data_IF_115843833692
#
_entry.id   IF_115843833692
#
_cell.length_a   1.000
_cell.length_b   1.000
_cell.length_c   1.000
_cell.angle_alpha   90.00
_cell.angle_beta   90.00
_cell.angle_gamma   90.00
#
_symmetry.space_group_name_H-M   'P 1'
#
loop_
_entity.id
_entity.type
_entity.pdbx_description
1 polymer ?
#
# COMPACT_ATOMS: atom_id res chain seq x y z
N UNK A 1 16.28 -31.57 6.36
CA UNK A 1 16.68 -29.94 6.11
C UNK A 1 15.26 -29.18 5.63
N UNK A 2 14.93 -28.10 6.66
CA UNK A 2 13.99 -27.28 6.54
C UNK A 2 14.67 -26.08 5.95
N UNK A 3 14.61 -25.66 4.51
CA UNK A 3 14.67 -24.86 3.63
C UNK A 3 13.61 -23.59 4.48
N UNK A 4 15.00 -23.04 4.87
CA UNK A 4 13.67 -21.56 5.45
C UNK A 4 13.62 -20.20 4.31
N UNK A 5 12.64 -20.92 4.24
CA UNK A 5 11.97 -19.60 2.83
C UNK A 5 12.38 -18.03 3.55
N UNK A 6 13.29 -17.48 2.52
CA UNK A 6 13.41 -16.10 2.97
C UNK A 6 12.52 -15.67 3.50
N UNK A 7 12.17 -15.26 5.04
CA UNK A 7 10.95 -14.07 5.52
C UNK A 7 11.12 -12.98 4.74
N UNK A 8 9.67 -12.50 4.18
CA UNK A 8 8.89 -11.76 3.39
C UNK A 8 9.84 -10.11 3.88
N UNK A 9 9.94 -9.42 3.30
CA UNK A 9 10.77 -8.14 3.45
C UNK A 9 9.64 -7.27 4.49
N UNK A 10 9.65 -7.57 5.85
CA UNK A 10 8.57 -7.11 6.50
C UNK A 10 9.08 -5.67 7.44
N UNK A 11 9.02 -4.84 7.80
CA UNK A 11 9.07 -3.39 8.78
C UNK A 11 7.77 -3.89 9.09
N UNK A 12 7.79 -3.97 11.01
CA UNK A 12 6.47 -4.41 11.75
C UNK A 12 5.83 -2.91 12.50
N UNK A 13 5.93 -2.16 11.90
CA UNK A 13 5.28 -0.74 11.91
C UNK A 13 5.10 0.15 10.50
N UNK A 14 4.35 1.30 10.67
CA UNK A 14 3.89 2.60 9.68
C UNK A 14 5.17 3.06 10.26
N UNK A 15 5.53 3.50 9.02
CA UNK A 15 6.88 4.98 9.02
C UNK A 15 6.26 5.81 7.21
N UNK A 16 7.00 6.54 7.94
CA UNK A 16 6.53 7.90 6.32
C UNK A 16 7.25 7.05 5.23
N UNK A 17 7.26 7.57 3.92
CA UNK A 17 7.78 7.17 2.52
C UNK A 17 8.47 8.13 2.51
N UNK A 18 9.96 8.44 2.59
CA UNK A 18 10.74 8.89 2.38
C UNK A 18 11.45 9.86 0.92
N UNK A 19 10.78 8.94 0.18
CA UNK A 19 11.40 8.66 -1.11
C UNK A 19 11.08 8.07 -1.94
N UNK A 20 10.85 8.18 -3.49
CA UNK A 20 10.45 6.67 -4.42
C UNK A 20 11.15 6.88 -5.97
N UNK A 21 11.47 6.31 -6.81
CA UNK A 21 12.06 5.93 -8.37
C UNK A 21 11.02 5.02 -8.78
N UNK A 22 11.73 5.16 -9.84
CA UNK A 22 10.86 4.14 -10.81
C UNK A 22 10.42 2.73 -10.54
N UNK A 23 10.92 2.17 -9.94
CA UNK A 23 10.95 1.00 -9.88
C UNK A 23 11.17 0.50 -7.81
N UNK A 24 11.75 1.43 -7.07
CA UNK A 24 11.69 1.72 -5.39
C UNK A 24 11.03 2.52 -4.49
N UNK A 25 10.41 2.09 -3.46
CA UNK A 25 10.40 3.10 -2.54
C UNK A 25 11.38 3.33 -1.77
N UNK A 26 12.00 4.44 -0.62
CA UNK A 26 12.35 4.90 0.30
C UNK A 26 12.33 5.20 1.91
N UNK A 27 12.26 4.25 2.63
CA UNK A 27 11.42 4.52 4.28
C UNK A 27 12.61 3.91 5.02
N UNK A 28 12.69 4.21 6.18
CA UNK A 28 13.24 4.13 7.64
C UNK A 28 14.85 3.53 7.17
N UNK A 29 15.40 4.39 5.95
CA UNK A 29 16.67 4.56 5.70
C UNK A 29 16.76 3.52 4.85
N UNK A 30 15.65 2.63 4.55
CA UNK A 30 15.81 1.51 3.87
C UNK A 30 15.15 1.85 1.83
N UNK A 31 15.59 1.78 0.94
CA UNK A 31 15.19 0.66 0.06
C UNK A 31 14.43 -0.45 0.06
N UNK A 32 13.15 -0.20 -0.91
CA UNK A 32 12.09 -1.48 -1.46
C UNK A 32 12.04 -1.17 -2.44
N UNK A 33 12.37 -2.36 -3.08
CA UNK A 33 11.89 -2.97 -4.98
C UNK A 33 10.61 -2.90 -5.28
N UNK A 34 9.96 -2.42 -5.97
CA UNK A 34 8.60 -2.68 -6.51
C UNK A 34 7.30 -2.29 -5.09
N UNK A 35 5.99 -2.57 -5.89
CA UNK A 35 5.11 -1.83 -4.44
C UNK A 35 5.13 -2.53 -3.24
N UNK A 36 4.20 -1.71 -2.36
CA UNK A 36 4.49 -1.84 -1.33
C UNK A 36 2.75 -1.62 -0.21
N UNK A 37 2.11 -2.48 0.71
CA UNK A 37 1.31 -2.19 1.37
C UNK A 37 2.09 -1.44 3.01
N UNK A 38 1.25 -0.35 3.06
CA UNK A 38 1.97 -0.46 4.44
C UNK A 38 0.81 0.21 5.62
N UNK A 39 0.11 -0.66 5.97
CA UNK A 39 -0.60 -1.06 7.07
C UNK A 39 -0.45 -0.70 7.88
N UNK A 40 -1.51 -0.71 9.22
CA UNK A 40 -1.42 -0.69 10.64
C UNK A 40 0.03 -1.47 11.43
N UNK A 41 -0.29 -2.89 10.88
CA UNK A 41 0.69 -3.71 11.30
C UNK A 41 1.74 -3.74 10.18
N UNK A 42 2.48 -3.03 9.95
CA UNK A 42 3.74 -2.68 8.92
C UNK A 42 3.50 -2.83 7.15
N UNK A 43 4.93 -2.28 6.99
CA UNK A 43 5.22 -2.07 5.18
C UNK A 43 5.74 -3.85 5.05
N UNK A 44 4.73 -3.89 3.71
CA UNK A 44 5.55 -5.36 3.23
C UNK A 44 5.42 -5.00 1.62
N UNK A 45 6.30 -6.20 0.93
CA UNK A 45 6.19 -6.26 -0.40
C UNK A 45 4.27 -6.07 -0.77
N UNK A 46 4.04 -5.76 -2.01
CA UNK A 46 2.95 -5.91 -2.76
C UNK A 46 3.02 -6.16 -4.13
N UNK A 47 2.83 -7.69 -4.19
CA UNK A 47 2.86 -8.49 -5.54
C UNK A 47 1.96 -8.06 -6.50
N UNK A 48 1.93 -6.46 -6.93
CA UNK A 48 1.04 -6.34 -7.73
C UNK A 48 2.31 -4.85 -8.30
N UNK A 49 2.13 -5.37 -9.80
CA UNK A 49 3.55 -4.35 -10.61
C UNK A 49 2.54 -3.09 -11.67
N UNK A 50 1.29 -3.53 -12.10
CA UNK A 50 0.68 -2.45 -12.70
C UNK A 50 -0.87 -2.56 -11.91
N UNK A 51 -1.06 -1.04 -11.85
CA UNK A 51 -2.87 -0.82 -10.89
C UNK A 51 -3.71 -1.52 -11.91
N UNK A 52 -3.95 -1.55 -12.44
CA UNK A 52 -4.66 -2.61 -13.58
C UNK A 52 -4.97 -4.24 -13.04
N UNK A 53 -4.04 -4.53 -13.15
CA UNK A 53 -3.60 -5.80 -12.11
C UNK A 53 -4.19 -6.09 -11.23
N UNK A 54 -4.42 -5.13 -9.88
CA UNK A 54 -5.41 -5.06 -8.98
C UNK A 54 -6.46 -6.29 -8.77
N UNK A 55 -6.39 -7.49 -8.00
CA UNK A 55 -7.63 -8.10 -7.90
C UNK A 55 -7.65 -8.39 -6.26
N UNK A 56 -9.32 -8.79 -6.48
CA UNK A 56 -9.63 -8.62 -4.75
C UNK A 56 -8.64 -9.58 -3.92
N UNK A 57 -7.99 -10.53 -4.24
CA UNK A 57 -6.81 -11.32 -3.74
C UNK A 57 -5.63 -10.22 -3.11
N UNK A 58 -5.19 -9.53 -3.96
CA UNK A 58 -4.39 -8.72 -3.45
C UNK A 58 -4.45 -7.67 -2.89
N UNK A 59 -5.51 -7.53 -2.51
CA UNK A 59 -6.15 -6.82 -1.43
C UNK A 59 -7.02 -7.32 0.13
N UNK A 60 -6.34 -8.43 0.07
CA UNK A 60 -7.28 -9.37 1.02
C UNK A 60 -6.35 -9.25 2.44
N UNK A 61 -5.04 -8.85 2.72
CA UNK A 61 -4.33 -8.02 4.04
C UNK A 61 -5.22 -6.25 4.22
N UNK A 62 -5.35 -5.66 2.99
CA UNK A 62 -5.86 -4.81 3.11
C UNK A 62 -7.09 -4.48 3.69
N UNK A 63 -7.72 -5.73 3.21
CA UNK A 63 -9.37 -6.10 4.18
C UNK A 63 -9.07 -6.88 5.12
N UNK A 64 -8.61 -7.34 5.92
CA UNK A 64 -7.97 -7.97 7.05
C UNK A 64 -7.69 -7.59 7.84
N UNK A 65 -7.08 -6.40 7.44
CA UNK A 65 -6.84 -4.79 8.38
C UNK A 65 -8.00 -3.84 8.69
N UNK A 66 -9.32 -4.16 7.95
CA UNK A 66 -9.90 -2.75 7.81
C UNK A 66 -10.42 -1.69 8.69
N UNK A 67 -10.48 -2.63 10.06
CA UNK A 67 -10.75 -2.28 11.09
C UNK A 67 -10.24 -1.33 11.44
N UNK A 68 -8.54 -1.37 11.38
CA UNK A 68 -7.07 -0.57 12.17
C UNK A 68 -7.44 0.54 11.62
N UNK A 69 -7.42 1.03 10.42
CA UNK A 69 -7.82 2.32 10.00
C UNK A 69 -8.78 2.97 9.22
N UNK A 70 -8.97 4.24 8.86
CA UNK A 70 -10.12 4.61 8.60
C UNK A 70 -10.04 5.07 7.21
N UNK A 71 -8.76 5.57 6.80
CA UNK A 71 -8.77 5.75 5.02
C UNK A 71 -7.34 5.33 4.58
N UNK A 72 -7.80 4.52 3.20
CA UNK A 72 -7.02 3.50 2.08
C UNK A 72 -6.59 4.83 1.11
N UNK A 73 -5.28 5.08 1.23
CA UNK A 73 -5.08 5.40 -0.26
C UNK A 73 -4.03 4.56 -1.03
N UNK A 74 -4.79 4.56 -1.92
CA UNK A 74 -4.31 3.98 -3.15
C UNK A 74 -3.73 4.20 -4.38
N UNK A 75 -1.82 4.33 -4.56
CA UNK A 75 -1.34 4.65 -5.28
C UNK A 75 -1.12 3.93 -6.88
N UNK A 76 -1.82 4.92 -7.70
CA UNK A 76 -1.91 4.09 -9.06
C UNK A 76 -0.96 3.76 -9.96
N UNK A 77 0.39 4.41 -9.20
CA UNK A 77 1.36 4.54 -10.50
C UNK A 77 2.08 6.00 -10.61
N UNK A 78 2.34 6.10 -11.53
CA UNK A 78 2.44 7.45 -12.30
C UNK A 78 1.39 8.60 -12.50
N UNK A 79 0.38 7.85 -13.37
CA UNK A 79 -0.68 8.64 -14.16
C UNK A 79 -2.29 8.31 -13.06
N UNK A 80 -3.23 8.96 -13.02
CA UNK A 80 -4.18 8.34 -12.63
C UNK A 80 -4.62 7.48 -13.30
N UNK A 81 -5.31 6.22 -12.38
CA UNK A 81 -6.19 5.38 -12.91
C UNK A 81 -7.70 4.73 -11.52
N UNK A 82 -8.17 3.84 -12.43
CA UNK A 82 -9.46 3.73 -12.25
C UNK A 82 -9.31 2.06 -11.25
N UNK A 83 -9.94 1.38 -10.19
CA UNK A 83 -9.76 0.17 -9.65
C UNK A 83 -10.55 -0.19 -10.46
N UNK A 84 -10.33 -1.85 -10.45
CA UNK A 84 -11.78 -2.68 -11.35
C UNK A 84 -12.67 -2.66 -10.68
N UNK A 85 -13.51 -3.06 -10.89
CA UNK A 85 -14.73 -2.98 -10.49
C UNK A 85 -14.92 -4.26 -8.92
N UNK A 86 -14.64 -5.39 -9.20
CA UNK A 86 -14.58 -6.33 -8.11
C UNK A 86 -14.19 -5.76 -7.00
N UNK A 87 -12.46 -5.72 -6.94
CA UNK A 87 -11.95 -5.26 -5.69
C UNK A 87 -12.31 -3.98 -5.67
N UNK A 88 -12.78 -3.12 -6.18
CA UNK A 88 -13.42 -1.63 -5.07
C UNK A 88 -14.66 -2.49 -4.82
N UNK A 89 -15.62 -3.21 -5.21
CA UNK A 89 -16.77 -3.89 -4.87
C UNK A 89 -16.32 -4.64 -3.08
N UNK A 90 -15.45 -5.03 -3.30
CA UNK A 90 -14.31 -5.91 -1.97
C UNK A 90 -14.18 -5.26 -1.30
N UNK A 91 -13.60 -3.80 -1.40
CA UNK A 91 -12.90 -2.70 -0.29
C UNK A 91 -14.01 -2.08 0.10
N UNK A 92 -15.91 -1.98 -0.50
CA UNK A 92 -16.59 -1.18 -0.08
C UNK A 92 -17.39 -1.97 1.06
N UNK A 93 -17.58 -3.12 0.31
CA UNK A 93 -18.23 -4.54 1.32
C UNK A 93 -17.25 -4.34 2.54
N UNK A 94 -16.31 -4.81 3.00
CA UNK A 94 -15.38 -4.57 4.26
C UNK A 94 -15.46 -2.82 4.51
N UNK A 95 -16.41 -2.39 4.51
CA UNK A 95 -16.54 -0.62 5.05
C UNK A 95 -14.88 0.33 4.27
N UNK A 96 -14.61 0.12 4.01
CA UNK A 96 -13.10 0.94 4.03
C UNK A 96 -13.55 1.79 2.94
N UNK A 97 -12.97 3.25 3.59
CA UNK A 97 -12.86 4.36 2.82
C UNK A 97 -11.74 4.65 1.61
N UNK A 98 -11.61 5.18 0.80
CA UNK A 98 -10.43 4.59 0.03
C UNK A 98 -10.09 6.02 -1.38
N UNK A 99 -9.27 6.75 -1.46
CA UNK A 99 -8.63 7.28 -2.83
C UNK A 99 -8.09 6.93 -3.39
N UNK A 100 -7.71 7.09 -4.83
CA UNK A 100 -7.14 6.67 -5.68
C UNK A 100 -6.45 7.93 -6.27
N UNK A 101 -5.17 7.96 -6.29
CA UNK A 101 -4.19 9.50 -7.08
C UNK A 101 -2.59 8.59 -7.44
N UNK A 102 -1.95 9.38 -7.99
CA UNK A 102 -0.76 8.94 -8.78
C UNK A 102 0.15 8.34 -7.49
N UNK A 103 0.94 7.64 -7.32
CA UNK A 103 1.63 7.00 -6.37
C UNK A 103 2.46 8.48 -5.52
N UNK A 104 3.00 9.46 -6.18
CA UNK A 104 3.53 10.47 -5.77
C UNK A 104 2.62 11.27 -4.67
N UNK A 105 1.39 11.61 -5.21
CA UNK A 105 0.34 12.03 -4.45
C UNK A 105 -0.22 11.13 -3.14
N UNK A 106 -0.14 10.10 -3.53
CA UNK A 106 -0.79 9.22 -2.27
C UNK A 106 0.22 9.06 -1.04
N UNK A 107 1.47 8.78 -1.56
CA UNK A 107 2.68 8.58 -0.64
C UNK A 107 2.76 9.86 0.41
N UNK A 108 2.33 11.19 -0.78
CA UNK A 108 2.58 12.52 0.68
C UNK A 108 1.43 12.66 1.44
N UNK A 109 0.45 12.53 0.98
CA UNK A 109 -1.19 12.14 1.27
C UNK A 109 -0.80 11.67 2.96
N UNK A 110 -0.35 10.24 2.53
CA UNK A 110 -0.29 9.44 3.33
C UNK A 110 0.74 9.58 4.48
N UNK A 111 1.79 10.03 4.62
CA UNK A 111 2.66 10.80 5.55
C UNK A 111 2.47 12.21 6.21
N UNK A 112 1.62 12.97 5.43
CA UNK A 112 1.21 13.99 6.57
C UNK A 112 -0.08 13.45 7.41
N UNK A 113 -0.96 12.44 6.81
CA UNK A 113 -1.86 12.06 7.82
C UNK A 113 -1.66 11.16 8.57
N UNK A 114 -0.33 10.49 8.50
CA UNK A 114 0.18 9.73 9.59
C UNK A 114 0.99 10.78 10.51
N UNK A 115 1.64 11.44 10.09
CA UNK A 115 2.01 12.29 10.87
C UNK A 115 1.38 13.33 12.16
N UNK A 116 0.02 13.01 11.50
CA UNK A 116 -0.78 13.83 12.16
C UNK A 116 -1.74 12.81 13.17
N UNK A 117 -0.90 11.60 13.22
CA UNK A 117 -1.35 10.65 13.78
C UNK A 117 -2.95 9.75 13.48
N UNK A 118 -3.18 10.51 12.33
CA UNK A 118 -4.80 9.88 12.07
C UNK A 118 -4.68 8.10 11.57
N UNK A 119 -5.61 7.56 11.85
CA UNK A 119 -5.82 5.96 11.33
C UNK A 119 -5.67 5.73 9.86
N UNK A 120 -4.59 5.56 9.03
CA UNK A 120 -4.59 5.80 7.41
C UNK A 120 -3.37 4.53 7.21
N UNK A 121 -4.00 4.29 5.88
CA UNK A 121 -3.28 3.04 5.21
C UNK A 121 -2.65 3.38 4.05
N UNK A 122 -1.60 2.64 3.45
CA UNK A 122 -1.39 2.94 1.88
C UNK A 122 -1.27 1.77 0.71
N UNK A 123 -1.69 1.66 -0.23
CA UNK A 123 -1.10 0.58 -1.17
C UNK A 123 -0.51 1.51 -2.59
N UNK A 124 0.60 1.41 -2.60
CA UNK A 124 1.50 2.05 -3.33
C UNK A 124 2.04 1.56 -4.81
N UNK A 125 1.85 1.11 -6.02
CA UNK A 125 2.36 0.97 -7.24
C UNK A 125 3.60 1.44 -7.34
N UNK A 126 5.04 1.17 -7.67
CA UNK A 126 6.35 1.56 -8.19
C UNK A 126 5.94 1.43 -9.66
N UNK A 127 6.47 3.04 -10.07
CA UNK A 127 6.69 3.17 -11.52
C UNK A 127 7.22 3.66 -12.78
#
# INVERSE_FOLDING_TARGET
>A
MATERPSEPFLPRQVPIDGYSDAFFHFAGMSHGGSILALPSGIRPWNISRFADVTTSALAEVIAEANAFELLFLGTGRDPAHLPELPKQALRAAGLRFELMPTPAAASTYNVLLAEGRRVAAALIAF
#
